data_IF_954744945328
#
_entry.id   IF_954744945328
#
_cell.length_a   1.000
_cell.length_b   1.000
_cell.length_c   1.000
_cell.angle_alpha   90.00
_cell.angle_beta   90.00
_cell.angle_gamma   90.00
#
_symmetry.space_group_name_H-M   'P 1'
#
loop_
_entity.id
_entity.type
_entity.pdbx_description
1 polymer ?
#
# COMPACT_ATOMS: atom_id res chain seq x y z
N UNK A 1 17.09 -77.31 44.64
CA UNK A 1 15.77 -75.96 43.78
C UNK A 1 15.71 -74.68 44.20
N UNK A 2 16.52 -73.74 43.31
CA UNK A 2 15.97 -73.47 42.20
C UNK A 2 15.24 -71.95 42.72
N UNK A 3 14.59 -70.63 41.97
CA UNK A 3 15.23 -70.12 41.39
C UNK A 3 15.36 -68.35 41.53
N UNK A 4 15.83 -67.48 41.43
CA UNK A 4 16.25 -66.32 40.82
C UNK A 4 15.32 -65.28 40.54
N UNK A 5 15.88 -64.37 41.20
CA UNK A 5 15.87 -63.15 40.17
C UNK A 5 14.62 -62.09 39.51
N UNK A 6 14.65 -60.84 40.31
CA UNK A 6 14.08 -59.68 39.15
C UNK A 6 14.52 -58.21 39.76
N UNK A 7 15.47 -57.91 39.28
CA UNK A 7 15.93 -56.43 38.99
C UNK A 7 15.53 -56.05 38.03
N UNK A 8 14.75 -54.98 38.38
CA UNK A 8 13.59 -54.23 37.51
C UNK A 8 14.40 -52.41 37.45
N UNK A 9 15.03 -52.88 36.40
CA UNK A 9 15.80 -51.00 35.88
C UNK A 9 14.45 -50.33 35.64
N UNK A 10 14.21 -49.44 36.02
CA UNK A 10 13.17 -48.31 35.61
C UNK A 10 14.04 -47.39 34.29
N UNK A 11 13.88 -47.21 33.13
CA UNK A 11 14.58 -46.51 32.08
C UNK A 11 13.54 -45.27 32.21
N UNK A 12 14.13 -44.03 32.74
CA UNK A 12 13.19 -42.80 32.23
C UNK A 12 13.10 -42.51 30.86
N UNK A 13 12.36 -42.58 29.92
CA UNK A 13 12.63 -41.83 28.90
C UNK A 13 11.84 -40.75 28.98
N UNK A 14 13.08 -39.86 28.92
CA UNK A 14 12.63 -38.40 28.71
C UNK A 14 12.38 -37.85 27.22
N UNK A 15 10.81 -37.76 26.84
CA UNK A 15 10.78 -37.47 26.20
C UNK A 15 10.93 -35.97 25.92
N UNK A 16 11.38 -35.32 25.47
CA UNK A 16 11.19 -33.64 25.03
C UNK A 16 10.34 -33.48 24.39
N UNK A 17 9.06 -33.43 24.27
CA UNK A 17 8.10 -32.55 23.49
C UNK A 17 8.53 -31.53 23.55
N UNK A 18 9.19 -31.17 22.10
CA UNK A 18 9.45 -30.00 21.72
C UNK A 18 7.84 -29.42 20.69
N UNK A 19 7.24 -28.95 21.30
CA UNK A 19 6.35 -28.38 20.93
C UNK A 19 6.72 -27.37 20.10
N UNK A 20 7.04 -27.32 18.81
CA UNK A 20 7.17 -26.06 17.45
C UNK A 20 5.91 -25.40 17.57
N UNK A 21 6.33 -23.95 18.36
CA UNK A 21 5.17 -23.17 18.45
C UNK A 21 4.99 -23.39 16.71
N UNK A 22 3.98 -23.68 16.25
CA UNK A 22 3.78 -23.11 15.02
C UNK A 22 3.18 -21.75 14.65
N UNK A 23 4.07 -21.41 14.64
CA UNK A 23 3.64 -19.64 13.96
C UNK A 23 2.36 -19.33 13.08
N UNK A 24 0.77 -18.93 13.86
CA UNK A 24 0.45 -19.05 13.07
C UNK A 24 0.12 -18.24 11.77
N UNK A 25 -0.11 -18.56 10.69
CA UNK A 25 -0.06 -18.20 9.30
C UNK A 25 -0.52 -16.96 9.75
N UNK A 26 0.08 -15.69 9.43
CA UNK A 26 -0.64 -13.82 9.63
C UNK A 26 -1.38 -14.28 8.01
N UNK A 27 -2.55 -13.86 8.57
CA UNK A 27 -3.65 -13.28 7.11
C UNK A 27 -3.29 -12.40 6.51
N UNK A 28 -3.42 -12.62 5.00
CA UNK A 28 -3.21 -11.59 4.58
C UNK A 28 -3.65 -10.11 4.52
N UNK A 29 -4.99 -10.22 5.10
CA UNK A 29 -5.70 -9.00 5.80
C UNK A 29 -4.97 -8.50 7.22
N UNK A 30 -4.38 -9.27 7.96
CA UNK A 30 -3.39 -8.87 8.78
C UNK A 30 -2.51 -8.03 8.64
N UNK A 31 -1.86 -8.49 7.61
CA UNK A 31 -0.37 -8.15 7.21
C UNK A 31 -0.72 -6.87 6.37
N UNK A 32 -1.83 -6.77 5.66
CA UNK A 32 -2.11 -5.64 5.08
C UNK A 32 -2.53 -4.16 5.97
N UNK A 33 -3.22 -4.46 6.75
CA UNK A 33 -4.12 -3.61 8.09
C UNK A 33 -2.97 -3.17 8.93
N UNK A 34 -1.34 -4.15 9.30
CA UNK A 34 -0.79 -3.78 10.35
C UNK A 34 0.04 -2.90 9.52
N UNK A 35 0.74 -2.34 8.38
CA UNK A 35 1.63 -1.68 7.14
C UNK A 35 0.78 -0.98 6.85
N UNK A 36 -0.49 -0.89 6.73
CA UNK A 36 -1.02 0.82 6.31
C UNK A 36 -0.86 1.83 6.45
N UNK A 37 -0.25 3.02 6.12
CA UNK A 37 0.20 4.01 7.11
C UNK A 37 -0.36 4.64 7.29
N UNK A 38 -0.31 5.45 8.50
CA UNK A 38 -0.24 6.96 8.80
C UNK A 38 0.13 7.90 7.74
N UNK A 39 -1.14 8.75 7.54
CA UNK A 39 -0.79 9.57 5.92
C UNK A 39 -1.06 11.21 6.72
N UNK A 40 -0.01 12.09 6.84
CA UNK A 40 -0.44 13.06 7.04
C UNK A 40 -0.43 13.98 5.53
N UNK A 41 -1.51 14.30 5.13
CA UNK A 41 -2.24 15.44 4.26
C UNK A 41 -1.75 16.62 4.50
N UNK A 42 -0.58 17.49 3.54
CA UNK A 42 -0.90 18.48 3.40
C UNK A 42 -1.90 19.45 2.48
N UNK A 43 -2.55 20.61 2.87
CA UNK A 43 -3.15 21.48 1.84
C UNK A 43 -2.94 22.97 2.20
N UNK A 44 -2.18 23.51 1.30
CA UNK A 44 -1.75 24.89 1.50
C UNK A 44 -2.30 25.63 2.55
N UNK A 45 -2.06 25.07 3.72
CA UNK A 45 -3.29 25.45 4.98
C UNK A 45 -4.41 26.15 5.41
N UNK A 46 -5.31 25.06 4.38
CA UNK A 46 -6.27 24.96 4.89
C UNK A 46 -6.71 23.86 5.51
N UNK A 47 -7.89 23.90 6.77
CA UNK A 47 -8.14 22.87 7.21
C UNK A 47 -9.99 22.82 7.30
N UNK A 48 -10.79 22.04 6.96
CA UNK A 48 -10.62 21.50 6.84
C UNK A 48 -9.76 20.94 5.09
N UNK A 49 -8.69 19.49 5.09
CA UNK A 49 -8.96 19.45 3.53
C UNK A 49 -9.62 19.92 2.38
N UNK A 50 -9.59 20.64 1.53
CA UNK A 50 -10.09 21.03 0.35
C UNK A 50 -10.09 19.56 -0.01
N UNK A 51 -11.42 19.01 -0.94
CA UNK A 51 -12.04 18.00 -1.61
C UNK A 51 -11.22 17.54 -2.91
N UNK A 52 -10.32 18.15 -3.44
CA UNK A 52 -9.57 18.01 -4.71
C UNK A 52 -8.06 17.03 -3.83
N UNK A 53 -8.07 17.72 -2.68
CA UNK A 53 -6.96 17.14 -1.71
C UNK A 53 -7.21 15.87 -0.94
N UNK A 54 -8.30 14.81 -1.38
CA UNK A 54 -8.92 13.92 -0.91
C UNK A 54 -8.81 12.52 -1.60
N UNK A 55 -7.74 11.80 -1.38
CA UNK A 55 -7.14 10.92 -2.65
C UNK A 55 -8.54 9.87 -1.66
N UNK A 56 -8.99 9.27 -2.76
CA UNK A 56 -10.15 8.39 -3.00
C UNK A 56 -10.52 7.33 -4.22
N UNK A 57 -11.28 6.44 -3.96
CA UNK A 57 -11.43 5.13 -5.53
C UNK A 57 -11.63 6.56 -6.48
N UNK A 58 -11.30 5.84 -7.59
CA UNK A 58 -11.50 6.14 -8.63
C UNK A 58 -12.84 6.47 -9.64
N UNK A 59 -13.92 5.72 -9.08
CA UNK A 59 -14.84 5.54 -9.41
C UNK A 59 -16.10 6.28 -8.00
N UNK A 60 -15.32 7.40 -6.91
CA UNK A 60 -15.97 7.76 -6.16
C UNK A 60 -17.34 8.16 -6.61
N UNK A 61 -17.95 8.60 -7.53
CA UNK A 61 -18.77 9.59 -8.30
C UNK A 61 -19.92 8.13 -8.80
N UNK A 62 -19.59 6.90 -8.22
CA UNK A 62 -20.21 5.64 -8.50
C UNK A 62 -20.44 4.94 -10.32
N UNK A 63 -19.60 5.89 -10.93
CA UNK A 63 -19.16 5.15 -12.29
C UNK A 63 -17.64 5.08 -12.81
N UNK A 64 -17.82 4.54 -13.75
CA UNK A 64 -16.18 4.05 -14.54
C UNK A 64 -15.62 5.20 -15.63
N UNK A 65 -16.24 6.14 -15.65
CA UNK A 65 -15.70 6.84 -16.77
C UNK A 65 -14.94 8.34 -16.19
N UNK A 66 -13.68 8.23 -16.46
CA UNK A 66 -12.73 8.65 -16.02
C UNK A 66 -12.85 10.41 -15.84
N UNK A 67 -13.22 10.25 -17.56
CA UNK A 67 -13.12 11.72 -17.96
C UNK A 67 -14.06 12.69 -17.54
N UNK A 68 -14.70 12.14 -16.50
CA UNK A 68 -15.89 13.37 -15.91
C UNK A 68 -15.30 13.31 -14.25
N UNK A 69 -14.16 12.83 -13.66
CA UNK A 69 -13.90 12.95 -12.24
C UNK A 69 -13.98 14.58 -12.51
N UNK A 70 -13.16 15.30 -12.29
CA UNK A 70 -12.57 16.49 -12.35
C UNK A 70 -14.17 17.55 -12.02
N UNK A 71 -15.03 17.17 -13.18
CA UNK A 71 -16.57 17.79 -12.76
C UNK A 71 -17.19 17.50 -12.20
N UNK A 72 -17.26 16.34 -11.88
CA UNK A 72 -18.10 15.39 -10.93
C UNK A 72 -17.72 15.56 -9.12
N UNK A 73 -16.72 16.26 -9.18
CA UNK A 73 -15.67 16.47 -7.62
C UNK A 73 -16.58 17.46 -6.67
N UNK A 74 -17.52 18.54 -7.18
CA UNK A 74 -18.31 19.33 -6.41
C UNK A 74 -19.58 18.58 -6.32
N UNK A 75 -20.19 17.82 -6.99
CA UNK A 75 -21.59 16.90 -6.89
C UNK A 75 -21.13 15.60 -5.83
N UNK A 76 -19.80 14.95 -5.84
CA UNK A 76 -20.04 13.81 -5.29
C UNK A 76 -18.78 14.01 -4.40
N UNK A 77 -19.17 14.29 -2.72
CA UNK A 77 -18.01 14.14 -1.78
C UNK A 77 -17.25 12.77 -2.34
N UNK A 78 -15.73 13.44 -2.17
CA UNK A 78 -14.76 12.12 -1.78
C UNK A 78 -14.48 11.38 -0.42
N UNK A 79 -14.41 9.92 -0.06
CA UNK A 79 -14.82 9.71 0.77
C UNK A 79 -12.98 9.04 0.96
N UNK A 80 -12.02 9.43 1.93
CA UNK A 80 -10.60 8.81 1.97
C UNK A 80 -10.90 7.19 1.80
N UNK A 81 -9.79 7.21 1.08
CA UNK A 81 -10.05 5.77 0.13
C UNK A 81 -8.05 5.09 -0.31
N UNK A 82 -7.50 4.22 0.50
CA UNK A 82 -6.11 4.35 -0.39
C UNK A 82 -6.27 2.51 -1.09
N UNK A 83 -5.90 2.60 -2.05
CA UNK A 83 -6.50 1.29 -3.04
C UNK A 83 -5.11 0.72 -2.08
N UNK A 84 -4.56 -0.45 -2.10
CA UNK A 84 -3.69 -1.53 -1.63
C UNK A 84 -3.61 -2.72 -2.77
N UNK A 85 -2.55 -2.79 -2.82
CA UNK A 85 -1.99 -4.42 -3.48
C UNK A 85 -1.31 -5.06 -2.15
N UNK A 86 -0.89 -6.78 -2.46
CA UNK A 86 -0.71 -7.67 -1.98
C UNK A 86 0.44 -8.76 -3.01
N UNK A 87 1.36 -8.50 -3.10
CA UNK A 87 2.22 -10.11 -3.66
C UNK A 87 3.01 -10.85 -2.26
N UNK A 88 3.28 -11.59 -2.54
CA UNK A 88 3.97 -12.67 -2.16
C UNK A 88 4.77 -13.70 -2.39
N UNK A 89 5.93 -13.61 -2.12
CA UNK A 89 7.23 -14.54 -2.18
C UNK A 89 7.12 -15.04 -0.60
N UNK A 90 8.43 -16.43 -1.01
CA UNK A 90 9.00 -17.64 -0.16
C UNK A 90 9.43 -16.58 1.07
N UNK A 91 9.56 -15.20 1.24
CA UNK A 91 10.96 -14.22 2.06
C UNK A 91 9.82 -13.30 2.27
N UNK A 92 9.28 -12.42 1.89
CA UNK A 92 8.55 -11.21 1.37
C UNK A 92 7.38 -11.31 1.64
N UNK A 93 6.77 -9.81 2.09
CA UNK A 93 5.35 -9.49 1.49
C UNK A 93 5.80 -8.02 0.95
N UNK A 94 4.97 -8.05 -0.56
CA UNK A 94 5.12 -6.56 -0.91
C UNK A 94 4.11 -6.08 -1.10
N UNK A 95 3.88 -4.93 -0.22
CA UNK A 95 2.47 -4.46 0.05
C UNK A 95 2.53 -2.63 -0.58
N UNK A 96 1.82 -2.37 -1.52
CA UNK A 96 1.54 -1.16 -2.13
C UNK A 96 0.41 -0.49 -1.76
N UNK A 97 0.00 1.15 -1.59
CA UNK A 97 -0.53 1.69 -1.22
C UNK A 97 -0.40 2.91 -1.80
N UNK A 98 -1.67 3.21 -2.43
CA UNK A 98 -1.84 3.84 -3.90
C UNK A 98 -2.94 5.32 -3.29
N UNK A 99 -2.05 6.44 -3.57
CA UNK A 99 -3.75 7.16 -3.37
C UNK A 99 -3.92 8.03 -4.73
N UNK A 100 -5.28 7.83 -4.70
CA UNK A 100 -5.74 8.38 -6.55
C UNK A 100 -6.50 9.69 -6.00
N UNK A 101 -6.28 11.14 -6.65
CA UNK A 101 -6.84 12.07 -6.71
C UNK A 101 -7.51 11.95 -7.62
N UNK A 102 -9.03 12.47 -7.43
CA UNK A 102 -9.83 12.81 -8.92
C UNK A 102 -9.06 14.30 -9.92
N UNK A 103 -8.12 15.10 -9.22
CA UNK A 103 -7.52 16.33 -9.57
C UNK A 103 -6.63 16.12 -9.22
N UNK A 104 -5.23 16.91 -9.84
CA UNK A 104 -4.35 17.63 -9.40
C UNK A 104 -4.37 19.18 -9.35
N UNK A 105 -4.39 19.72 -8.55
CA UNK A 105 -4.54 21.38 -7.95
C UNK A 105 -3.50 22.20 -7.97
N UNK A 106 -1.82 21.36 -8.09
CA UNK A 106 -0.47 22.01 -8.35
C UNK A 106 -0.41 22.95 -9.31
N UNK A 107 1.03 23.69 -9.47
CA UNK A 107 1.28 24.42 -10.07
C UNK A 107 1.17 24.07 -11.80
N UNK A 108 0.98 22.64 -12.15
CA UNK A 108 0.14 22.14 -13.23
C UNK A 108 -0.94 21.50 -13.00
N UNK A 109 -2.16 21.91 -13.41
CA UNK A 109 -3.36 21.36 -12.83
C UNK A 109 -3.93 20.06 -14.08
N UNK A 110 -4.08 19.46 -13.75
CA UNK A 110 -4.59 18.10 -14.51
C UNK A 110 -5.52 17.20 -13.76
N UNK A 111 -6.55 16.71 -14.98
CA UNK A 111 -6.98 15.42 -14.45
C UNK A 111 -5.94 14.51 -14.18
N UNK A 112 -6.87 13.83 -12.94
CA UNK A 112 -6.02 12.68 -11.82
C UNK A 112 -5.08 12.65 -11.33
N UNK A 113 -4.39 12.17 -10.47
CA UNK A 113 -3.44 12.05 -10.05
C UNK A 113 -2.89 10.60 -9.10
N UNK A 114 -2.15 9.69 -9.08
CA UNK A 114 -1.69 8.91 -8.67
C UNK A 114 -0.56 8.74 -8.48
N UNK A 115 -0.72 8.46 -6.59
CA UNK A 115 1.41 8.42 -6.01
C UNK A 115 0.86 7.22 -5.15
N UNK A 116 2.27 6.35 -4.83
CA UNK A 116 2.07 5.32 -4.08
C UNK A 116 3.66 5.06 -3.54
N UNK A 117 3.30 4.22 -2.54
CA UNK A 117 4.78 3.15 -1.89
C UNK A 117 4.78 1.97 -1.57
N UNK A 118 5.68 1.35 -1.49
CA UNK A 118 6.12 -0.21 -1.82
C UNK A 118 6.36 -0.35 0.07
N UNK A 119 5.54 -1.05 0.90
CA UNK A 119 6.20 -1.57 2.01
C UNK A 119 6.57 -2.99 1.77
N UNK A 120 7.86 -3.46 1.74
CA UNK A 120 8.48 -4.45 1.72
C UNK A 120 8.72 -5.13 3.48
N UNK A 121 8.13 -6.14 3.57
CA UNK A 121 8.04 -6.45 4.95
C UNK A 121 8.96 -8.03 4.61
N UNK A 122 9.83 -8.37 5.73
CA UNK A 122 10.48 -9.57 6.01
C UNK A 122 9.45 -10.70 6.84
N UNK A 123 9.44 -11.71 6.35
CA UNK A 123 8.64 -12.92 6.67
C UNK A 123 9.30 -13.44 7.71
N UNK A 124 10.42 -13.63 7.86
CA UNK A 124 10.94 -14.08 9.21
C UNK A 124 11.44 -13.62 10.21
N UNK A 125 11.23 -12.18 9.80
CA UNK A 125 11.23 -11.18 11.69
C UNK A 125 10.14 -10.20 11.58
N UNK A 126 9.13 -10.41 10.49
CA UNK A 126 8.39 -9.52 10.45
C UNK A 126 8.17 -7.97 10.37
N UNK A 127 9.31 -7.46 10.23
CA UNK A 127 9.90 -6.18 10.04
C UNK A 127 10.09 -6.00 9.13
N UNK A 128 9.46 -4.23 8.94
CA UNK A 128 9.84 -3.56 7.39
C UNK A 128 11.22 -3.43 7.38
N UNK A 129 11.52 -3.72 6.14
CA UNK A 129 12.96 -3.54 5.19
C UNK A 129 12.85 -2.57 4.50
N UNK A 130 12.15 -2.19 3.19
CA UNK A 130 12.37 -1.16 2.94
C UNK A 130 10.67 -0.03 3.07
N UNK A 131 10.47 0.96 3.01
CA UNK A 131 9.75 1.54 1.81
C UNK A 131 10.64 2.16 0.48
N UNK A 132 9.69 2.32 -0.66
CA UNK A 132 10.16 2.78 -1.63
C UNK A 132 8.67 3.41 -2.50
N UNK A 133 8.99 4.77 -2.64
CA UNK A 133 8.19 5.62 -3.11
C UNK A 133 8.21 6.16 -4.37
N UNK A 134 7.67 6.10 -5.45
CA UNK A 134 7.26 6.57 -6.62
C UNK A 134 6.60 8.34 -6.29
N UNK A 135 6.74 9.26 -6.75
CA UNK A 135 7.30 10.79 -7.04
C UNK A 135 7.29 11.00 -8.77
N UNK A 136 6.28 11.34 -9.06
CA UNK A 136 7.25 12.22 -10.67
C UNK A 136 8.30 11.89 -11.41
N UNK A 137 8.20 9.90 -11.54
CA UNK A 137 9.06 9.04 -12.12
C UNK A 137 10.65 9.30 -11.53
N UNK A 138 10.65 9.81 -10.48
CA UNK A 138 11.70 9.38 -9.56
C UNK A 138 11.44 8.55 -8.22
N UNK A 139 12.23 8.09 -7.84
CA UNK A 139 12.35 7.03 -6.75
C UNK A 139 12.82 7.17 -4.95
N UNK A 140 11.69 7.38 -4.13
CA UNK A 140 12.55 7.69 -3.00
C UNK A 140 12.77 6.31 -2.14
N UNK A 141 13.91 5.66 -1.40
CA UNK A 141 14.04 4.77 -0.49
C UNK A 141 14.11 4.99 0.51
N UNK A 142 13.78 4.17 1.51
CA UNK A 142 13.89 4.51 2.89
C UNK A 142 14.35 2.86 3.23
N UNK A 143 15.04 3.13 4.64
CA UNK A 143 15.35 1.96 5.18
C UNK A 143 14.14 1.87 6.68
N UNK A 144 13.64 0.63 6.29
CA UNK A 144 12.65 0.41 6.90
C UNK A 144 12.92 0.92 8.58
N UNK A 145 14.20 0.58 8.73
CA UNK A 145 14.82 0.57 10.46
C UNK A 145 14.72 2.69 10.92
N UNK A 146 15.13 3.31 9.71
CA UNK A 146 14.70 4.69 9.87
C UNK A 146 13.08 5.12 9.67
N UNK A 147 12.29 4.26 9.72
CA UNK A 147 10.91 4.72 9.44
C UNK A 147 10.36 5.33 10.19
N UNK A 148 9.57 6.08 10.59
CA UNK A 148 8.59 6.46 12.07
C UNK A 148 7.59 5.59 11.81
N UNK A 149 7.12 5.03 12.93
CA UNK A 149 5.82 4.39 13.02
C UNK A 149 4.83 5.21 14.18
N UNK A 150 3.64 5.48 13.86
CA UNK A 150 2.76 6.15 14.70
C UNK A 150 2.02 4.91 15.04
N UNK A 151 1.72 4.65 16.30
CA UNK A 151 0.25 3.47 16.67
C UNK A 151 1.08 1.60 16.04
N UNK A 152 2.32 2.11 15.15
CA UNK A 152 2.47 0.67 15.12
C UNK A 152 2.62 0.52 13.36
N UNK A 153 2.11 1.93 13.19
CA UNK A 153 1.98 2.01 11.25
C UNK A 153 3.03 2.91 10.62
N UNK A 154 3.46 2.65 9.34
CA UNK A 154 4.36 3.30 9.03
C UNK A 154 3.45 4.95 8.92
N UNK A 155 4.44 6.08 9.27
CA UNK A 155 4.40 7.23 8.60
C UNK A 155 4.52 7.76 7.42
N UNK A 156 4.02 8.62 6.55
CA UNK A 156 4.24 9.43 5.72
C UNK A 156 3.43 10.97 5.65
N UNK A 157 3.94 11.45 5.13
CA UNK A 157 3.76 13.10 4.53
C UNK A 157 3.62 12.66 3.15
N UNK A 158 2.32 13.47 2.99
CA UNK A 158 2.05 14.35 1.67
C UNK A 158 2.28 15.87 1.33
N UNK A 159 2.71 15.84 0.65
CA UNK A 159 3.40 17.28 -0.20
C UNK A 159 1.85 18.01 -0.28
N UNK A 160 1.61 19.74 -0.21
CA UNK A 160 0.48 20.27 -0.39
C UNK A 160 0.55 20.04 -2.29
N UNK A 161 -0.21 20.20 -2.95
CA UNK A 161 -0.21 20.73 -4.35
C UNK A 161 1.00 19.72 -4.99
N UNK A 162 1.29 19.20 -4.83
CA UNK A 162 2.57 18.14 -5.76
C UNK A 162 2.03 16.25 -5.73
N UNK A 163 1.32 16.35 -4.32
CA UNK A 163 1.17 15.13 -3.63
C UNK A 163 1.71 13.77 -3.83
N UNK A 164 3.25 14.75 -3.35
CA UNK A 164 4.34 13.71 -3.27
C UNK A 164 4.63 12.86 -1.95
N UNK A 165 4.56 11.98 -1.99
CA UNK A 165 5.38 10.96 -0.69
C UNK A 165 6.19 11.38 0.13
N UNK A 166 6.15 11.25 0.83
CA UNK A 166 8.13 11.32 1.58
C UNK A 166 7.57 10.61 3.27
N UNK A 167 8.55 9.49 3.26
CA UNK A 167 8.41 9.40 4.69
C UNK A 167 9.02 9.68 6.19
N UNK A 168 8.43 9.66 7.05
CA UNK A 168 8.63 10.62 8.24
C UNK A 168 9.47 9.55 8.54
N UNK A 169 11.16 10.15 9.17
CA UNK A 169 12.06 9.19 9.72
C UNK A 169 12.01 9.44 10.92
N UNK A 170 12.85 8.45 11.85
CA UNK A 170 12.58 7.80 13.35
C UNK A 170 13.06 9.16 13.94
N UNK A 171 14.24 9.90 13.68
CA UNK A 171 14.69 11.57 14.23
C UNK A 171 13.98 12.50 13.66
N UNK A 172 12.67 12.91 13.15
CA UNK A 172 12.15 13.20 12.39
C UNK A 172 11.14 14.15 13.51
N UNK A 173 10.43 15.00 14.09
CA UNK A 173 9.19 15.12 15.08
C UNK A 173 7.91 15.10 13.96
N UNK A 174 6.98 14.03 14.85
CA UNK A 174 5.87 13.88 13.43
C UNK A 174 5.17 15.69 13.24
N UNK A 175 4.65 15.24 11.58
CA UNK A 175 4.43 16.35 11.13
C UNK A 175 3.81 17.48 12.01
N UNK A 176 4.20 18.84 12.87
CA UNK A 176 3.72 19.72 13.52
C UNK A 176 1.99 20.11 13.04
N UNK A 177 1.29 20.36 13.99
CA UNK A 177 0.22 21.28 13.49
C UNK A 177 0.67 22.62 12.73
N UNK A 178 -0.16 22.41 11.04
CA UNK A 178 0.18 23.58 10.39
C UNK A 178 -0.08 23.13 9.22
N UNK A 179 -1.61 23.00 8.89
CA UNK A 179 -2.47 22.48 7.61
C UNK A 179 -2.27 21.06 6.94
N UNK A 180 -1.68 20.30 8.50
CA UNK A 180 -1.42 18.44 8.36
C UNK A 180 -2.69 18.04 8.63
N UNK A 181 -3.14 17.59 8.15
CA UNK A 181 -4.28 16.28 8.85
C UNK A 181 -3.86 14.83 8.98
N UNK A 182 -3.08 14.24 9.76
CA UNK A 182 -2.93 13.41 9.74
C UNK A 182 -4.46 12.02 9.57
N UNK A 183 -4.37 11.16 8.89
CA UNK A 183 -5.44 10.17 8.56
C UNK A 183 -5.25 8.81 8.70
N UNK A 184 -5.00 8.33 9.48
CA UNK A 184 -4.61 6.93 9.71
C UNK A 184 -5.68 5.74 9.53
N UNK A 185 -5.53 4.29 9.08
CA UNK A 185 -6.03 3.16 8.40
C UNK A 185 -7.21 3.03 9.13
N UNK A 186 -8.36 2.79 8.73
CA UNK A 186 -9.51 2.36 9.07
C UNK A 186 -9.07 0.85 9.46
N UNK A 187 -9.83 -0.05 10.57
CA UNK A 187 -9.73 -0.94 10.75
C UNK A 187 -10.58 -2.27 10.41
N UNK A 188 -11.21 -1.44 9.33
CA UNK A 188 -11.94 -2.67 8.02
C UNK A 188 -10.61 -2.97 6.49
N UNK A 189 -10.40 -4.12 6.04
CA UNK A 189 -9.79 -4.03 5.25
C UNK A 189 -11.34 -5.17 4.40
N UNK A 190 -11.13 -5.43 2.98
CA UNK A 190 -12.32 -5.58 2.34
C UNK A 190 -13.31 -6.23 2.65
N UNK A 191 -14.75 -6.13 2.82
CA UNK A 191 -15.83 -7.14 3.01
C UNK A 191 -17.12 -6.72 2.88
N UNK A 192 -17.41 -5.66 3.85
CA UNK A 192 -18.41 -5.13 3.71
C UNK A 192 -18.51 -3.51 3.95
N UNK A 193 -19.33 -2.53 2.80
CA UNK A 193 -19.16 -1.23 2.52
C UNK A 193 -19.80 -0.69 3.93
N UNK A 194 -19.00 -0.09 4.77
CA UNK A 194 -19.23 1.04 5.81
C UNK A 194 -19.41 2.24 5.63
N UNK A 195 -20.57 3.17 6.55
CA UNK A 195 -20.85 4.55 6.53
C UNK A 195 -19.65 5.26 7.20
N UNK A 196 -19.23 6.53 7.06
CA UNK A 196 -18.36 7.49 7.70
C UNK A 196 -18.55 7.46 9.03
N UNK A 197 -17.81 7.24 9.63
CA UNK A 197 -17.97 7.83 11.20
C UNK A 197 -17.67 8.81 11.68
N UNK A 198 -18.55 9.60 12.68
CA UNK A 198 -18.25 11.16 13.49
C UNK A 198 -17.03 10.95 14.45
N UNK A 199 -15.93 12.60 14.49
CA UNK A 199 -15.58 12.58 15.23
C UNK A 199 -14.26 12.26 15.91
N UNK A 200 -13.00 12.13 15.58
CA UNK A 200 -12.10 13.20 16.06
C UNK A 200 -11.13 13.05 15.20
N UNK A 201 -10.34 12.13 14.30
CA UNK A 201 -9.44 12.21 13.00
C UNK A 201 -10.04 11.50 12.22
N UNK A 202 -10.19 12.42 11.22
CA UNK A 202 -10.59 11.53 9.46
C UNK A 202 -9.64 10.19 9.42
N UNK A 203 -10.19 9.56 9.20
CA UNK A 203 -9.88 7.92 8.82
C UNK A 203 -10.16 7.12 6.99
N UNK A 204 -9.33 7.01 6.71
CA UNK A 204 -8.83 6.16 5.21
C UNK A 204 -9.70 5.14 5.42
N UNK A 205 -10.93 4.36 4.06
CA UNK A 205 -10.82 2.64 4.35
C UNK A 205 -9.67 2.16 3.04
N UNK A 206 -9.21 1.04 3.56
CA UNK A 206 -7.88 0.00 2.71
C UNK A 206 -9.36 -0.71 1.38
N UNK A 207 -8.80 -0.70 0.43
CA UNK A 207 -9.46 -1.38 -0.97
C UNK A 207 -8.79 -1.97 -1.92
N UNK A 208 -9.33 -2.75 -2.43
CA UNK A 208 -8.22 -4.01 -3.02
C UNK A 208 -8.17 -3.14 -4.49
N UNK A 209 -6.82 -3.09 -4.69
CA UNK A 209 -6.26 -2.29 -6.31
C UNK A 209 -6.97 -3.38 -7.16
N UNK A 210 -7.46 -4.76 -7.13
CA UNK A 210 -8.41 -5.75 -7.68
C UNK A 210 -9.02 -4.54 -8.80
N UNK A 211 -10.00 -4.21 -7.42
CA UNK A 211 -11.53 -3.17 -7.97
C UNK A 211 -11.28 -2.34 -9.21
N UNK A 212 -10.00 -1.43 -9.40
CA UNK A 212 -9.72 -0.85 -10.47
C UNK A 212 -8.51 -1.96 -11.37
N UNK A 213 -7.72 -2.87 -11.70
CA UNK A 213 -7.36 -3.46 -11.59
C UNK A 213 -8.06 -4.58 -13.07
N UNK A 214 -9.01 -4.98 -12.64
CA UNK A 214 -9.87 -5.66 -12.95
C UNK A 214 -10.57 -5.12 -14.56
N UNK A 215 -10.22 -3.58 -14.55
CA UNK A 215 -10.60 -2.60 -15.22
C UNK A 215 -9.71 -2.39 -16.23
N UNK A 216 -8.90 -3.00 -16.19
CA UNK A 216 -7.23 -2.57 -16.97
C UNK A 216 -7.31 -2.46 -18.55
N UNK A 217 -8.38 -3.21 -19.07
CA UNK A 217 -8.52 -3.41 -20.93
C UNK A 217 -9.69 -2.66 -20.68
N UNK A 218 -10.76 -1.92 -20.04
CA UNK A 218 -11.72 -1.05 -20.04
C UNK A 218 -11.06 0.46 -20.66
N UNK A 219 -10.93 0.45 -22.08
CA UNK A 219 -10.37 1.86 -23.01
C UNK A 219 -10.80 1.96 -23.75
N UNK A 220 -10.87 3.13 -24.03
CA UNK A 220 -11.37 4.02 -24.92
C UNK A 220 -11.92 5.70 -24.60
N UNK A 221 -12.58 6.15 -25.23
CA UNK A 221 -13.24 7.63 -24.99
C UNK A 221 -14.84 7.39 -23.72
N UNK A 222 -14.81 8.26 -22.58
CA UNK A 222 -15.29 7.78 -21.44
C UNK A 222 -15.51 6.81 -21.18
N UNK A 223 -14.19 5.77 -20.83
CA UNK A 223 -14.02 4.60 -20.27
C UNK A 223 -12.96 4.52 -19.05
N UNK A 224 -12.57 3.93 -18.26
CA UNK A 224 -11.47 3.56 -16.95
C UNK A 224 -10.01 4.52 -17.75
N UNK A 225 -9.96 4.02 -19.08
CA UNK A 225 -8.39 4.23 -19.51
C UNK A 225 -8.87 4.91 -20.75
N UNK A 226 -7.92 5.78 -21.13
CA UNK A 226 -7.72 6.21 -22.60
C UNK A 226 -6.84 5.20 -23.31
N UNK A 227 -6.04 4.78 -22.64
CA UNK A 227 -4.88 3.51 -23.40
C UNK A 227 -4.52 2.86 -22.02
N UNK A 228 -3.61 1.23 -22.03
CA UNK A 228 -3.01 0.89 -21.20
C UNK A 228 -2.43 1.57 -20.05
N UNK A 229 -3.35 1.73 -18.86
CA UNK A 229 -2.74 2.08 -17.52
C UNK A 229 -2.71 3.71 -17.68
N UNK A 230 -3.13 4.02 -18.56
CA UNK A 230 -3.31 5.83 -18.89
C UNK A 230 -4.91 6.07 -18.52
N UNK A 231 -5.40 7.06 -17.46
CA UNK A 231 -6.73 7.30 -17.03
C UNK A 231 -7.07 7.80 -18.03
N UNK A 232 -8.54 7.72 -18.68
CA UNK A 232 -9.26 8.46 -19.30
C UNK A 232 -9.68 9.68 -19.15
N UNK A 233 -9.23 10.93 -19.81
CA UNK A 233 -9.40 12.40 -19.85
C UNK A 233 -9.62 13.15 -20.55
N UNK A 234 -10.12 14.45 -20.57
CA UNK A 234 -10.36 15.22 -21.74
C UNK A 234 -9.18 16.02 -21.88
N UNK A 235 -8.64 17.08 -20.86
CA UNK A 235 -7.07 17.52 -21.00
C UNK A 235 -5.71 16.76 -20.81
N UNK A 236 -5.80 15.77 -20.05
CA UNK A 236 -4.83 15.61 -19.48
C UNK A 236 -4.57 13.35 -19.47
N UNK A 237 -3.45 13.18 -20.52
CA UNK A 237 -2.98 11.76 -20.17
C UNK A 237 -2.35 11.11 -20.16
N UNK A 238 -1.51 11.59 -19.12
CA UNK A 238 -0.16 11.05 -18.58
C UNK A 238 -0.25 10.90 -17.33
N UNK A 239 -1.63 10.83 -16.32
CA UNK A 239 -1.81 10.02 -15.07
C UNK A 239 -1.72 8.62 -15.11
N UNK A 240 -0.97 7.84 -14.59
CA UNK A 240 -1.03 6.38 -14.98
C UNK A 240 -1.74 5.87 -13.49
N UNK A 241 -1.85 4.18 -13.57
CA UNK A 241 -1.90 3.78 -12.78
C UNK A 241 -1.15 2.70 -12.45
N UNK A 242 -0.40 1.78 -11.30
CA UNK A 242 0.63 1.57 -10.37
C UNK A 242 1.36 0.12 -11.82
N UNK A 243 0.43 -0.38 -12.21
CA UNK A 243 1.11 -1.02 -13.35
C UNK A 243 1.97 -0.68 -14.31
N UNK A 244 1.71 0.84 -14.69
CA UNK A 244 2.78 1.33 -15.91
C UNK A 244 3.62 2.09 -14.75
N UNK A 245 4.00 2.02 -13.61
CA UNK A 245 5.53 2.34 -12.88
C UNK A 245 6.43 1.17 -13.32
N UNK A 246 7.72 1.42 -13.13
CA UNK A 246 8.90 0.76 -13.68
C UNK A 246 10.06 1.24 -13.17
N UNK A 247 10.82 0.99 -12.06
CA UNK A 247 12.30 1.11 -11.86
C UNK A 247 13.15 0.34 -13.05
N UNK A 248 13.97 1.20 -13.94
CA UNK A 248 15.12 0.79 -14.54
C UNK A 248 14.17 -0.54 -15.71
N UNK A 249 13.26 -0.56 -16.09
CA UNK A 249 12.09 -1.30 -17.14
C UNK A 249 11.76 -2.83 -15.90
N UNK A 250 11.95 -2.60 -14.91
CA UNK A 250 11.27 -3.41 -13.78
C UNK A 250 10.06 -3.05 -13.30
N UNK A 251 8.60 -3.69 -13.36
CA UNK A 251 7.43 -3.27 -12.81
C UNK A 251 7.23 -3.31 -11.51
N UNK A 252 6.78 -1.99 -11.48
CA UNK A 252 6.04 -1.82 -9.57
C UNK A 252 5.62 -3.05 -9.26
N UNK A 253 4.15 -3.32 -10.14
CA UNK A 253 3.58 -3.89 -9.58
C UNK A 253 3.62 -5.68 -10.27
N UNK A 254 4.14 -6.05 -10.99
CA UNK A 254 4.16 -7.14 -11.68
C UNK A 254 5.64 -7.77 -11.12
N UNK A 255 6.52 -6.96 -10.65
CA UNK A 255 7.66 -8.08 -10.33
C UNK A 255 8.41 -6.68 -9.40
N UNK A 256 7.85 -6.47 -7.76
CA UNK A 256 8.72 -5.83 -6.90
C UNK A 256 10.16 -6.53 -6.28
N UNK A 257 9.67 -7.87 -6.22
CA UNK A 257 10.72 -8.79 -5.88
C UNK A 257 12.19 -8.73 -6.84
N UNK A 258 12.09 -8.61 -7.82
CA UNK A 258 13.19 -8.20 -8.75
C UNK A 258 13.50 -6.40 -8.80
N UNK A 259 12.41 -5.73 -8.45
CA UNK A 259 12.86 -4.64 -8.48
C UNK A 259 13.44 -4.24 -6.76
N UNK A 260 12.77 -4.42 -5.56
CA UNK A 260 13.72 -4.98 -4.21
C UNK A 260 15.18 -5.56 -4.71
N UNK A 261 15.58 -6.35 -5.26
CA UNK A 261 16.75 -6.56 -5.32
C UNK A 261 17.65 -5.63 -6.07
N UNK A 262 17.06 -5.31 -7.48
CA UNK A 262 17.84 -4.03 -7.63
C UNK A 262 17.99 -2.95 -7.18
N UNK A 263 17.13 -2.49 -6.03
CA UNK A 263 17.20 -1.41 -5.60
C UNK A 263 18.37 -2.11 -4.35
N UNK A 264 18.59 -2.81 -3.83
CA UNK A 264 19.64 -3.23 -2.87
C UNK A 264 21.00 -4.06 -3.74
N UNK A 265 21.35 -3.89 -4.78
CA UNK A 265 22.31 -4.45 -5.48
C UNK A 265 22.37 -5.76 -5.31
N UNK A 266 21.39 -6.55 -4.90
CA UNK A 266 21.71 -8.08 -4.56
C UNK A 266 20.95 -8.63 -5.74
N UNK A 267 22.21 -9.33 -6.51
CA UNK A 267 21.26 -10.31 -8.15
C UNK A 267 21.24 -11.51 -7.42
N UNK A 268 21.70 -12.05 -6.18
CA UNK A 268 22.20 -13.61 -6.17
C UNK A 268 21.53 -14.67 -5.80
N UNK A 269 19.93 -13.76 -5.09
CA UNK A 269 18.96 -14.54 -3.93
C UNK A 269 17.97 -15.13 -4.90
N UNK A 270 17.52 -15.73 -5.74
CA UNK A 270 16.49 -16.32 -6.32
C UNK A 270 15.07 -15.73 -4.76
N UNK A 271 13.94 -15.36 -5.75
CA UNK A 271 12.91 -14.79 -4.95
C UNK A 271 12.19 -16.11 -5.71
N UNK A 272 11.16 -16.88 -5.14
CA UNK A 272 9.55 -17.24 -5.32
C UNK A 272 8.58 -16.60 -5.18
N UNK A 273 7.59 -16.37 -6.10
CA UNK A 273 6.29 -15.31 -5.76
C UNK A 273 5.50 -16.74 -5.44
N UNK A 274 4.79 -16.96 -4.44
CA UNK A 274 3.92 -17.70 -3.65
C UNK A 274 2.87 -16.99 -4.25
N UNK A 275 2.44 -15.69 -4.34
CA UNK A 275 0.84 -15.19 -4.61
C UNK A 275 1.45 -13.80 -5.60
N UNK A 276 1.22 -13.97 -6.95
CA UNK A 276 1.22 -12.70 -7.32
C UNK A 276 -0.18 -12.32 -8.83
N UNK A 277 -1.11 -11.64 -8.33
CA UNK A 277 -1.58 -11.84 -9.04
C UNK A 277 -2.17 -10.99 -10.20
N UNK A 278 -0.78 -10.37 -10.02
CA UNK A 278 -0.24 -8.79 -11.44
C UNK A 278 0.67 -9.63 -11.61
N UNK A 279 0.85 -10.78 -12.05
CA UNK A 279 1.93 -11.70 -12.56
C UNK A 279 1.53 -11.84 -14.31
N UNK A 280 2.08 -11.21 -15.51
CA UNK A 280 1.69 -11.80 -16.72
C UNK A 280 1.40 -10.57 -17.74
N UNK A 281 1.80 -9.22 -16.98
CA UNK A 281 1.85 -8.01 -17.19
C UNK A 281 3.08 -8.13 -18.42
N UNK A 282 2.28 -7.84 -20.07
CA UNK A 282 3.50 -7.80 -21.05
C UNK A 282 3.91 -6.06 -21.22
#
# INVERSE_FOLDING_TARGET
MTMKHALTTALFLLVLLTTSVQAGATSDAAVILRWAPVIHQQDNDQNPLSRENIFTVANFDRDWRMNNNWENLPYYPPGAAVYYSLVESDTYYFIGYYLYYPRHIGNVQHEHDMAGVLAVVQKSSGQLELLLVYNHNEWLKCNGSHVRLEAGHPSLVVSAGTHEISPVKINEAAPGPGGICPLPPEKQVPGTGGKTGTASSAVYRLVDLKELWQRCNDIGQSRTFNRWGYFDSYYYFDATAPWMWQYNQISWLAKPAELVRRVHGNHRQPITYLKNPYAGIR
#
